data_IF_546762273336
#
_entry.id   IF_546762273336
#
_cell.length_a   1.000
_cell.length_b   1.000
_cell.length_c   1.000
_cell.angle_alpha   90.00
_cell.angle_beta   90.00
_cell.angle_gamma   90.00
#
_symmetry.space_group_name_H-M   'P 1'
#
loop_
_entity.id
_entity.type
_entity.pdbx_description
1 polymer ?
#
# COMPACT_ATOMS: atom_id res chain seq x y z
N UNK A 1 9.57 -8.83 -11.83
CA UNK A 1 9.44 -8.42 -13.40
C UNK A 1 10.21 -7.68 -14.00
N UNK A 2 10.70 -7.88 -15.37
CA UNK A 2 11.95 -6.64 -15.96
C UNK A 2 11.40 -5.91 -17.08
N UNK A 3 11.07 -4.66 -16.84
CA UNK A 3 10.33 -4.20 -18.18
C UNK A 3 11.73 -3.19 -18.83
N UNK A 4 11.94 -3.96 -20.36
CA UNK A 4 12.88 -3.32 -21.03
C UNK A 4 12.47 -1.81 -21.31
N UNK A 5 13.63 -1.10 -21.44
CA UNK A 5 12.93 0.40 -21.61
C UNK A 5 14.07 1.16 -22.60
N UNK A 6 14.84 0.35 -22.92
CA UNK A 6 15.83 0.39 -24.76
C UNK A 6 15.65 1.25 -25.17
N UNK A 7 14.48 0.51 -26.21
CA UNK A 7 13.52 1.08 -26.74
C UNK A 7 12.72 2.53 -26.67
N UNK A 8 12.51 2.36 -25.37
CA UNK A 8 11.95 3.88 -25.02
C UNK A 8 12.56 5.14 -24.94
N UNK A 9 14.55 4.68 -24.22
CA UNK A 9 15.48 5.22 -24.18
C UNK A 9 16.03 5.76 -25.14
N UNK A 10 16.03 4.78 -26.64
CA UNK A 10 16.67 4.88 -27.63
C UNK A 10 15.85 5.90 -28.58
N UNK A 11 14.51 6.37 -28.47
CA UNK A 11 13.79 6.93 -29.21
C UNK A 11 13.26 6.25 -30.24
N UNK A 12 13.06 4.80 -30.13
CA UNK A 12 12.72 4.16 -31.26
C UNK A 12 10.86 3.37 -31.01
N UNK A 13 10.71 3.67 -29.83
CA UNK A 13 9.37 3.52 -29.51
C UNK A 13 8.94 5.29 -28.48
N UNK A 14 7.79 5.21 -28.43
CA UNK A 14 7.13 6.04 -27.90
C UNK A 14 6.25 6.01 -26.60
N UNK A 15 5.95 4.78 -26.61
CA UNK A 15 4.80 4.46 -25.75
C UNK A 15 5.05 2.42 -25.48
N UNK A 16 5.10 2.39 -24.37
CA UNK A 16 5.13 1.31 -24.21
C UNK A 16 4.03 0.82 -23.08
N UNK A 17 2.36 0.19 -23.23
CA UNK A 17 1.67 -0.23 -22.63
C UNK A 17 1.96 -1.62 -21.49
N UNK A 18 1.06 -1.03 -20.11
CA UNK A 18 1.43 -2.34 -19.15
C UNK A 18 0.41 -2.78 -18.69
N UNK A 19 0.49 -3.98 -18.74
CA UNK A 19 -1.12 -4.59 -18.41
C UNK A 19 -0.29 -5.81 -17.72
N UNK A 20 -0.22 -5.94 -16.29
CA UNK A 20 0.27 -7.62 -15.68
C UNK A 20 -0.71 -7.21 -14.13
N UNK A 21 -0.39 -9.07 -14.21
CA UNK A 21 -1.15 -9.03 -12.60
C UNK A 21 0.36 -9.72 -11.89
N UNK A 22 0.63 -9.00 -10.52
CA UNK A 22 1.82 -9.20 -9.89
C UNK A 22 1.54 -9.82 -8.55
N UNK A 23 2.41 -10.85 -8.34
CA UNK A 23 1.48 -11.72 -6.97
C UNK A 23 2.75 -11.30 -6.00
N UNK A 24 2.25 -10.48 -4.91
CA UNK A 24 3.00 -10.26 -3.79
C UNK A 24 2.61 -10.82 -2.65
N UNK A 25 1.96 -12.09 -2.78
CA UNK A 25 1.53 -12.48 -1.22
C UNK A 25 2.74 -12.60 -0.14
N UNK A 26 3.91 -12.76 -0.46
CA UNK A 26 5.20 -12.49 0.46
C UNK A 26 5.53 -11.33 0.92
N UNK A 27 5.06 -10.56 0.82
CA UNK A 27 5.10 -9.01 0.80
C UNK A 27 4.52 -8.85 2.55
N UNK A 28 5.21 -8.47 3.23
CA UNK A 28 4.97 -8.57 5.09
C UNK A 28 4.99 -6.99 5.53
N UNK A 29 3.44 -6.46 6.25
CA UNK A 29 3.31 -5.69 6.20
C UNK A 29 2.87 -5.99 8.20
N UNK A 30 3.75 -5.75 9.12
CA UNK A 30 3.80 -5.65 10.08
C UNK A 30 4.00 -7.12 10.51
N UNK A 31 2.83 -7.84 10.65
CA UNK A 31 2.91 -9.50 11.16
C UNK A 31 2.74 -10.12 10.30
N UNK A 32 1.79 -9.57 9.39
CA UNK A 32 0.71 -10.09 8.10
C UNK A 32 1.24 -9.72 6.96
N UNK A 33 0.30 -10.68 5.94
CA UNK A 33 0.56 -10.52 4.45
C UNK A 33 -0.88 -10.34 4.13
N UNK A 34 -0.90 -8.72 3.61
CA UNK A 34 -1.85 -7.95 3.26
C UNK A 34 -2.67 -8.38 2.26
N UNK A 35 -1.76 -8.78 0.62
CA UNK A 35 -1.61 -9.19 -0.23
C UNK A 35 -2.04 -10.83 -0.75
N UNK A 36 -3.33 -10.93 -0.75
CA UNK A 36 -3.47 -12.19 -0.85
C UNK A 36 -4.25 -13.12 -2.35
N UNK A 37 -4.39 -11.93 -2.82
CA UNK A 37 -4.75 -11.82 -4.12
C UNK A 37 -3.89 -11.13 -5.23
N UNK A 38 -3.38 -11.28 -6.46
CA UNK A 38 -2.42 -11.29 -6.99
C UNK A 38 -3.63 -9.01 -7.45
N UNK A 39 -2.36 -8.57 -7.86
CA UNK A 39 -2.15 -6.97 -7.73
C UNK A 39 -2.34 -6.68 -9.48
N UNK A 40 -3.54 -6.14 -9.52
CA UNK A 40 -3.12 -6.17 -11.15
C UNK A 40 -2.60 -4.63 -11.85
N UNK A 41 -1.94 -4.48 -12.26
CA UNK A 41 -0.98 -3.37 -12.43
C UNK A 41 -1.71 -3.29 -14.34
N UNK A 42 -2.16 -2.06 -14.23
CA UNK A 42 -2.22 -1.43 -15.63
C UNK A 42 -1.62 0.33 -15.76
N UNK A 43 -1.12 0.46 -17.06
CA UNK A 43 -0.55 1.75 -17.19
C UNK A 43 0.10 2.05 -18.30
N UNK A 44 1.21 2.63 -18.28
CA UNK A 44 2.18 3.05 -19.67
C UNK A 44 3.29 3.70 -19.08
N UNK A 45 4.81 3.22 -20.15
CA UNK A 45 5.85 4.23 -19.94
C UNK A 45 5.58 4.64 -21.32
N UNK A 46 5.89 5.63 -21.33
CA UNK A 46 6.38 7.06 -22.65
C UNK A 46 7.47 7.94 -22.16
N UNK A 47 8.11 8.11 -23.67
CA UNK A 47 8.76 9.26 -23.52
C UNK A 47 8.22 10.85 -24.24
N UNK A 48 8.17 11.68 -23.62
CA UNK A 48 7.92 13.09 -24.00
C UNK A 48 9.37 14.19 -23.37
N UNK A 49 9.44 14.90 -24.73
CA UNK A 49 10.70 16.13 -24.87
C UNK A 49 11.80 15.24 -23.74
N UNK A 50 12.36 14.28 -24.42
CA UNK A 50 13.48 13.84 -24.13
C UNK A 50 14.00 13.34 -22.49
N UNK A 51 12.09 12.80 -21.86
CA UNK A 51 11.86 12.58 -20.30
C UNK A 51 11.29 11.58 -20.49
N UNK A 52 12.06 10.33 -19.51
CA UNK A 52 10.80 9.17 -20.14
C UNK A 52 9.84 9.57 -18.42
N UNK A 53 8.50 9.04 -18.31
CA UNK A 53 7.33 9.00 -17.66
C UNK A 53 7.20 7.48 -17.70
N UNK A 54 6.83 7.02 -16.53
CA UNK A 54 5.99 6.03 -16.04
C UNK A 54 4.57 6.13 -15.01
N UNK A 55 3.76 5.82 -15.77
CA UNK A 55 1.97 6.25 -15.45
C UNK A 55 1.69 4.42 -14.98
N UNK A 56 0.98 4.20 -13.60
CA UNK A 56 0.83 2.92 -13.53
C UNK A 56 -0.35 3.27 -12.33
N UNK A 57 -1.59 2.29 -13.08
CA UNK A 57 -2.66 2.20 -11.65
C UNK A 57 -2.65 0.77 -11.29
N UNK A 58 -2.90 0.94 -10.11
CA UNK A 58 -2.90 -0.45 -9.35
C UNK A 58 -4.07 -0.56 -8.52
N UNK A 59 -4.55 -1.76 -8.77
CA UNK A 59 -6.16 -2.49 -8.01
C UNK A 59 -5.37 -3.36 -7.22
N UNK A 60 -5.94 -3.34 -5.73
CA UNK A 60 -5.98 -5.17 -5.31
C UNK A 60 -6.58 -4.67 -4.07
N UNK A 61 -7.54 -5.73 -3.16
CA UNK A 61 -7.90 -5.79 -2.41
C UNK A 61 -6.76 -6.46 -1.39
N UNK A 62 -6.79 -5.35 -0.17
CA UNK A 62 -6.12 -5.13 1.37
C UNK A 62 -7.03 -6.26 2.09
N UNK A 63 -6.14 -7.32 2.45
CA UNK A 63 -6.44 -8.00 3.26
C UNK A 63 -5.76 -7.80 5.19
N UNK A 64 -6.66 -7.74 6.06
CA UNK A 64 -6.01 -7.18 7.28
C UNK A 64 -7.00 -7.56 8.20
N UNK A 65 -6.60 -7.02 9.50
CA UNK A 65 -7.13 -6.91 10.81
C UNK A 65 -7.64 -5.40 11.41
N UNK A 66 -8.70 -5.27 11.99
CA UNK A 66 -9.12 -3.89 12.25
C UNK A 66 -8.19 -3.74 13.44
N UNK A 67 -7.74 -2.58 13.52
CA UNK A 67 -6.55 -2.54 14.70
C UNK A 67 -7.45 -2.24 16.23
N UNK A 68 -8.77 -1.91 15.92
CA UNK A 68 -9.52 -2.00 16.93
C UNK A 68 -9.93 -2.86 17.78
N UNK A 69 -10.59 -3.60 16.93
CA UNK A 69 -11.64 -5.07 17.34
C UNK A 69 -11.09 -5.96 16.81
N UNK A 70 -9.74 -6.38 16.22
CA UNK A 70 -8.83 -7.44 15.35
C UNK A 70 -10.29 -8.30 14.59
N UNK A 71 -10.99 -7.63 14.08
CA UNK A 71 -11.87 -8.27 12.91
C UNK A 71 -11.58 -8.56 11.76
N UNK A 72 -11.56 -9.18 10.55
CA UNK A 72 -10.77 -9.16 9.59
C UNK A 72 -11.78 -8.42 8.41
N UNK A 73 -10.87 -7.54 7.75
CA UNK A 73 -11.25 -6.51 6.82
C UNK A 73 -10.61 -7.28 5.07
N UNK A 74 -11.56 -6.79 4.89
CA UNK A 74 -11.09 -6.89 3.09
C UNK A 74 -11.64 -5.34 2.26
N UNK A 75 -10.68 -4.94 1.59
CA UNK A 75 -11.08 -3.58 0.85
C UNK A 75 -10.05 -3.42 -0.35
N UNK A 76 -10.92 -3.23 -1.39
CA UNK A 76 -10.54 -2.99 -2.01
C UNK A 76 -10.19 -1.73 -2.45
N UNK A 77 -8.65 -1.62 -2.84
CA UNK A 77 -7.83 -0.35 -2.75
C UNK A 77 -6.92 -0.48 -4.07
N UNK A 78 -6.86 0.95 -4.29
CA UNK A 78 -6.08 1.44 -6.13
C UNK A 78 -4.75 2.38 -5.51
N UNK A 79 -4.09 2.37 -6.07
CA UNK A 79 -2.90 3.56 -6.12
C UNK A 79 -2.38 3.57 -7.29
N UNK A 80 -2.47 5.19 -8.06
CA UNK A 80 -1.73 5.18 -8.93
C UNK A 80 -0.64 6.41 -8.84
N UNK A 81 0.53 5.85 -9.62
CA UNK A 81 2.20 6.12 -9.55
C UNK A 81 2.15 6.95 -11.07
N UNK A 82 2.53 8.30 -10.32
CA UNK A 82 3.07 9.06 -11.28
C UNK A 82 4.86 8.98 -10.94
N UNK A 83 5.80 8.33 -12.09
CA UNK A 83 6.93 8.29 -11.71
C UNK A 83 7.88 8.99 -13.10
N UNK A 84 9.06 9.86 -12.82
CA UNK A 84 9.68 9.64 -13.43
C UNK A 84 11.65 9.20 -13.56
N UNK A 85 11.38 8.42 -15.26
CA UNK A 85 12.63 7.63 -15.30
C UNK A 85 14.07 8.11 -15.85
N UNK A 86 14.90 7.99 -15.40
CA UNK A 86 16.46 8.89 -15.25
C UNK A 86 17.39 7.50 -14.96
N UNK A 87 18.27 7.69 -16.07
CA UNK A 87 19.58 6.43 -15.85
C UNK A 87 20.81 7.12 -15.59
N UNK A 88 20.99 8.10 -15.04
CA UNK A 88 21.57 9.48 -14.25
C UNK A 88 20.91 10.06 -13.32
N UNK A 89 21.15 10.06 -12.13
CA UNK A 89 20.91 11.71 -11.13
C UNK A 89 22.31 12.40 -11.16
N UNK A 90 22.60 13.23 -11.89
CA UNK A 90 23.61 14.07 -11.62
C UNK A 90 23.96 15.10 -10.50
N UNK A 91 22.63 15.12 -9.57
CA UNK A 91 22.47 15.74 -8.33
C UNK A 91 21.60 14.48 -7.28
N UNK A 92 22.08 14.02 -6.42
CA UNK A 92 21.43 13.34 -5.23
C UNK A 92 20.39 13.98 -4.39
N UNK A 93 20.50 15.59 -4.79
CA UNK A 93 19.89 16.51 -3.79
C UNK A 93 18.53 16.85 -4.33
N UNK A 94 18.66 16.56 -5.53
CA UNK A 94 16.84 16.65 -6.07
C UNK A 94 16.02 15.34 -6.28
N UNK A 95 16.44 14.13 -6.08
CA UNK A 95 15.54 12.77 -6.05
C UNK A 95 14.50 13.31 -4.90
N UNK A 96 13.56 13.57 -5.44
CA UNK A 96 12.18 13.68 -5.24
C UNK A 96 11.70 11.75 -5.23
N UNK A 97 10.91 11.96 -4.46
CA UNK A 97 10.22 10.46 -4.96
C UNK A 97 9.77 10.41 -6.09
N UNK A 98 9.36 10.88 -6.95
CA UNK A 98 9.05 11.21 -8.15
C UNK A 98 10.02 10.38 -9.00
N UNK A 99 11.68 10.37 -8.73
CA UNK A 99 12.22 10.15 -9.72
C UNK A 99 12.73 8.22 -9.41
N UNK A 100 12.72 7.59 -10.77
CA UNK A 100 13.33 6.37 -10.38
C UNK A 100 14.48 5.95 -11.44
N UNK A 101 15.61 5.49 -10.71
CA UNK A 101 17.00 5.07 -11.30
C UNK A 101 16.75 4.09 -11.73
N UNK A 102 17.01 4.18 -13.32
CA UNK A 102 17.07 2.82 -14.03
C UNK A 102 18.56 2.28 -14.27
N UNK A 103 18.57 1.22 -13.99
CA UNK A 103 19.60 0.66 -14.79
C UNK A 103 19.91 -0.17 -15.70
N UNK A 104 20.93 0.24 -16.37
CA UNK A 104 20.94 -0.73 -17.95
C UNK A 104 19.87 -0.81 -18.81
N UNK A 105 19.07 -0.09 -18.73
CA UNK A 105 17.29 0.66 -19.42
C UNK A 105 16.96 -0.54 -19.30
N UNK A 106 16.81 -0.98 -18.11
CA UNK A 106 15.38 -1.83 -17.52
C UNK A 106 15.40 -1.35 -16.03
N UNK A 107 13.73 -1.90 -15.69
CA UNK A 107 13.62 -1.55 -14.47
C UNK A 107 12.81 -2.64 -14.01
N UNK A 108 12.88 -2.97 -12.94
CA UNK A 108 12.27 -4.29 -11.63
C UNK A 108 11.15 -3.76 -11.23
N UNK A 109 10.13 -3.81 -12.09
CA UNK A 109 8.94 -3.34 -11.99
C UNK A 109 8.19 -4.00 -10.70
N UNK A 110 8.09 -5.32 -9.93
CA UNK A 110 8.25 -5.85 -8.75
C UNK A 110 8.59 -5.03 -7.49
N UNK A 111 10.15 -5.03 -7.90
CA UNK A 111 10.58 -4.19 -6.76
C UNK A 111 10.35 -2.88 -6.61
N UNK A 112 10.30 -2.05 -7.33
CA UNK A 112 9.37 -0.65 -7.24
C UNK A 112 7.94 -0.46 -6.72
N UNK A 113 7.27 -1.51 -7.16
CA UNK A 113 5.91 -1.83 -6.67
C UNK A 113 5.73 -2.43 -5.23
N UNK A 114 6.54 -2.95 -4.88
CA UNK A 114 6.45 -3.49 -3.53
C UNK A 114 7.40 -2.49 -2.22
N UNK A 115 8.07 -1.56 -2.94
CA UNK A 115 7.95 -0.29 -2.34
C UNK A 115 7.30 0.81 -2.16
N UNK A 116 6.01 0.98 -3.12
CA UNK A 116 5.55 1.87 -3.06
C UNK A 116 3.78 1.35 -2.66
N UNK A 117 3.52 0.16 -2.45
CA UNK A 117 2.28 -0.92 -1.91
C UNK A 117 3.43 -0.73 -0.37
N UNK A 118 4.13 -0.86 0.20
CA UNK A 118 4.79 -0.25 1.50
C UNK A 118 4.57 1.08 2.47
N UNK A 119 4.99 1.95 1.41
CA UNK A 119 4.42 3.43 1.40
C UNK A 119 2.83 3.86 1.49
N UNK A 120 2.63 3.00 0.94
CA UNK A 120 1.18 3.54 0.57
C UNK A 120 -0.07 2.66 1.53
N UNK A 121 0.50 1.41 2.37
CA UNK A 121 -0.34 1.25 3.55
C UNK A 121 -0.98 2.18 4.57
N UNK A 122 -1.89 2.04 4.95
CA UNK A 122 -2.55 2.78 5.98
C UNK A 122 -2.05 2.55 6.84
N UNK A 123 -1.53 3.36 7.98
CA UNK A 123 -0.73 2.84 8.87
C UNK A 123 -2.25 2.35 10.20
N UNK A 124 -2.93 2.45 10.25
CA UNK A 124 -4.03 2.21 10.61
C UNK A 124 -5.12 1.78 10.33
N UNK A 125 -5.44 0.68 10.44
CA UNK A 125 -7.01 0.00 9.81
C UNK A 125 -8.17 -0.29 10.54
N UNK A 126 -9.33 0.48 10.09
CA UNK A 126 -10.39 0.06 11.23
C UNK A 126 -11.30 -0.39 10.24
N UNK A 127 -12.55 -1.13 10.59
CA UNK A 127 -13.38 -2.28 10.28
C UNK A 127 -14.88 -1.01 9.96
N UNK A 128 -14.52 0.18 10.62
CA UNK A 128 -15.68 1.02 10.41
C UNK A 128 -15.18 2.42 11.82
N UNK A 129 -15.47 3.74 10.92
CA UNK A 129 -14.76 4.91 11.70
C UNK A 129 -15.11 4.98 13.02
N UNK A 130 -16.09 4.50 13.78
CA UNK A 130 -16.59 4.30 14.88
C UNK A 130 -16.54 2.87 15.50
N UNK A 131 -15.67 2.29 15.19
CA UNK A 131 -15.27 0.84 15.83
C UNK A 131 -14.52 1.24 16.89
N UNK A 132 -15.56 0.41 17.89
CA UNK A 132 -15.58 0.70 19.60
C UNK A 132 -14.43 0.28 20.09
N UNK A 133 -14.30 -0.85 19.47
CA UNK A 133 -12.91 -1.91 19.56
C UNK A 133 -13.63 -3.02 20.74
N UNK A 134 -12.11 -3.48 21.33
CA UNK A 134 -12.95 -4.43 22.47
C UNK A 134 -12.31 -4.15 23.56
N UNK A 135 -13.18 -4.94 24.72
CA UNK A 135 -13.51 -4.58 26.09
C UNK A 135 -12.34 -4.89 26.69
N UNK A 136 -11.55 -3.57 27.54
CA UNK A 136 -10.04 -3.83 28.12
C UNK A 136 -9.90 -5.24 29.24
N UNK A 137 -11.22 -5.69 29.30
CA UNK A 137 -10.77 -6.89 30.56
C UNK A 137 -11.70 -7.74 29.97
N UNK A 138 -12.50 -8.55 28.93
CA UNK A 138 -13.08 -9.77 28.92
C UNK A 138 -12.90 -9.90 27.79
N UNK A 139 -12.50 -8.97 26.47
CA UNK A 139 -12.09 -9.37 25.20
C UNK A 139 -13.32 -8.85 24.50
N UNK A 140 -14.59 -8.98 25.07
CA UNK A 140 -15.86 -8.58 23.57
C UNK A 140 -15.35 -7.88 23.13
N UNK A 141 -16.21 -7.98 21.83
CA UNK A 141 -16.40 -7.13 20.66
C UNK A 141 -17.23 -5.74 21.30
N UNK A 142 -16.98 -4.72 21.87
CA UNK A 142 -17.77 -3.43 21.84
C UNK A 142 -18.73 -3.26 20.85
N UNK A 143 -18.98 -3.22 19.40
CA UNK A 143 -19.38 -3.18 18.25
C UNK A 143 -21.02 -4.18 18.53
N UNK A 144 -20.72 -5.16 19.10
CA UNK A 144 -21.76 -6.30 19.36
C UNK A 144 -23.10 -6.40 20.06
N UNK A 145 -22.95 -5.37 21.01
CA UNK A 145 -23.75 -4.85 21.67
C UNK A 145 -23.11 -4.38 23.21
N UNK A 146 -24.22 -3.70 24.17
CA UNK A 146 -23.27 -3.30 25.66
C UNK A 146 -22.69 -4.70 26.41
N UNK A 147 -21.72 -4.08 27.11
CA UNK A 147 -21.11 -4.65 28.39
C UNK A 147 -21.89 -5.27 28.93
N UNK A 148 -21.91 -6.48 29.67
CA UNK A 148 -22.64 -6.49 30.54
C UNK A 148 -22.28 -5.45 32.01
N UNK A 149 -23.38 -5.65 32.47
CA UNK A 149 -23.58 -4.12 33.61
C UNK A 149 -22.75 -4.42 35.01
N UNK A 150 -22.37 -5.19 34.80
CA UNK A 150 -21.02 -5.60 35.87
C UNK A 150 -20.05 -4.98 35.56
N UNK A 151 -19.57 -5.33 34.67
CA UNK A 151 -18.11 -4.60 33.79
C UNK A 151 -18.05 -3.15 34.10
N UNK A 152 -19.53 -2.33 33.58
CA UNK A 152 -19.43 -0.80 33.92
C UNK A 152 -19.48 -0.14 35.26
N UNK A 153 -19.62 -1.24 36.87
CA UNK A 153 -19.60 -0.72 38.28
C UNK A 153 -19.11 -0.84 38.54
N UNK A 154 -17.31 -1.31 37.95
CA UNK A 154 -16.24 -1.70 38.55
C UNK A 154 -15.56 -0.67 37.65
N UNK A 155 -16.09 0.38 37.25
CA UNK A 155 -14.87 1.37 36.80
C UNK A 155 -15.38 2.75 37.30
N UNK A 156 -16.69 2.53 37.99
CA UNK A 156 -17.48 3.70 39.19
C UNK A 156 -16.60 3.49 40.14
N UNK A 157 -16.52 2.73 41.04
CA UNK A 157 -15.58 2.65 42.31
C UNK A 157 -14.45 2.67 42.49
N UNK A 158 -13.96 3.11 41.47
CA UNK A 158 -12.26 3.88 41.60
C UNK A 158 -12.36 4.77 41.30
N UNK A 159 -11.79 5.67 42.40
CA UNK A 159 -11.50 7.49 41.90
C UNK A 159 -10.13 6.99 41.33
N UNK A 160 -9.98 7.96 40.58
CA UNK A 160 -8.95 8.88 39.19
C UNK A 160 -8.20 7.21 38.53
N UNK A 161 -9.10 6.83 38.01
CA UNK A 161 -7.51 6.07 36.34
C UNK A 161 -8.64 6.65 35.58
N UNK A 162 -7.76 7.20 34.79
CA UNK A 162 -7.70 7.94 33.35
C UNK A 162 -7.10 6.71 32.79
N UNK A 163 -7.68 6.31 31.96
CA UNK A 163 -7.47 5.33 30.64
C UNK A 163 -7.06 6.16 29.61
#
# INVERSE_FOLDING_TARGET
MKLDLKALFGGDTQRIAIEEQLDFHDLQYGSYCPLRQPVRVTGQAYAKADVCYLDLDLSFVFDGVCDRCAEPIQKPMSLSLHKILVEDLQNREDADDEYVLVQDSALDLSDLLREELLLFFPTKMLCKPDCKGLCCKCGKNLNDGPVSYTHLRAHETGRNLVC
#
